data_IF_121861859595
#
_entry.id   IF_121861859595
#
_cell.length_a   1.000
_cell.length_b   1.000
_cell.length_c   1.000
_cell.angle_alpha   90.00
_cell.angle_beta   90.00
_cell.angle_gamma   90.00
#
_symmetry.space_group_name_H-M   'P 1'
#
loop_
_entity.id
_entity.type
_entity.pdbx_description
1 polymer ?
#
# COMPACT_ATOMS: atom_id res chain seq x y z
N UNK A 1 8.53 18.73 16.13
CA UNK A 1 8.43 19.81 14.25
C UNK A 1 9.07 21.13 15.25
N UNK A 2 10.06 21.29 13.93
CA UNK A 2 11.30 22.50 14.00
C UNK A 2 10.71 23.89 13.26
N UNK A 3 11.46 24.69 13.14
CA UNK A 3 11.55 25.85 12.19
C UNK A 3 12.90 26.69 12.62
N UNK A 4 13.17 27.34 11.05
CA UNK A 4 14.00 28.70 11.27
C UNK A 4 12.81 29.54 12.03
N UNK A 5 13.81 30.63 13.05
CA UNK A 5 13.33 31.80 13.84
C UNK A 5 12.86 32.82 12.35
N UNK A 6 11.69 33.14 13.39
CA UNK A 6 10.55 34.09 12.17
C UNK A 6 10.18 32.96 11.12
N UNK A 7 9.81 31.99 10.89
CA UNK A 7 9.00 31.36 10.09
C UNK A 7 7.88 31.37 10.76
N UNK A 8 6.61 31.15 9.59
CA UNK A 8 5.21 30.94 10.23
C UNK A 8 4.88 29.12 10.25
N UNK A 9 5.47 28.27 9.58
CA UNK A 9 5.62 27.00 9.11
C UNK A 9 6.60 26.06 9.86
N UNK A 10 5.91 24.64 10.55
CA UNK A 10 7.20 24.14 10.91
C UNK A 10 7.13 22.87 10.34
N UNK A 11 8.14 22.21 10.33
CA UNK A 11 8.65 20.96 9.82
C UNK A 11 8.95 19.43 10.54
N UNK A 12 8.16 18.18 10.63
CA UNK A 12 8.00 17.56 11.33
C UNK A 12 9.48 16.75 10.90
N UNK A 13 10.54 17.10 12.04
CA UNK A 13 12.00 16.51 11.80
C UNK A 13 12.28 15.48 12.88
N UNK A 14 12.37 14.27 12.13
CA UNK A 14 13.15 13.21 13.50
C UNK A 14 13.82 13.53 14.02
N UNK A 15 13.61 13.17 15.40
CA UNK A 15 15.24 12.81 15.66
C UNK A 15 15.05 11.52 16.75
N UNK A 16 16.48 11.42 17.13
CA UNK A 16 17.33 9.80 17.40
C UNK A 16 16.93 9.96 19.31
N UNK A 17 16.57 9.16 19.88
CA UNK A 17 16.69 9.20 21.20
C UNK A 17 18.20 9.78 21.78
N UNK A 18 18.93 8.87 21.24
CA UNK A 18 20.81 9.17 21.29
C UNK A 18 20.92 10.44 21.54
N UNK A 19 20.38 11.01 20.47
CA UNK A 19 21.17 12.25 20.31
C UNK A 19 19.96 13.36 21.58
N UNK A 20 19.02 13.07 22.30
CA UNK A 20 18.65 13.85 23.26
C UNK A 20 19.60 13.46 24.91
N UNK A 21 20.06 12.26 24.63
CA UNK A 21 20.86 12.05 25.87
C UNK A 21 22.27 12.84 25.64
N UNK A 22 22.82 12.66 24.37
CA UNK A 22 24.46 13.58 24.40
C UNK A 22 24.36 14.57 23.81
N UNK A 23 23.19 15.54 24.49
CA UNK A 23 23.14 16.99 24.00
C UNK A 23 23.52 17.67 22.46
N UNK A 24 23.17 16.46 21.44
CA UNK A 24 23.79 16.64 20.32
C UNK A 24 22.76 17.53 19.43
N UNK A 25 22.78 19.01 19.91
CA UNK A 25 22.18 19.86 19.46
C UNK A 25 22.68 20.07 17.76
N UNK A 26 23.80 19.67 17.74
CA UNK A 26 24.39 19.97 15.83
C UNK A 26 23.88 18.68 14.72
N UNK A 27 23.79 17.52 15.65
CA UNK A 27 22.74 16.52 14.89
C UNK A 27 21.30 16.73 15.23
N UNK A 28 21.21 17.25 16.14
CA UNK A 28 19.29 18.15 15.83
C UNK A 28 18.78 18.62 14.65
N UNK A 29 19.89 19.93 14.49
CA UNK A 29 19.81 21.27 13.50
C UNK A 29 20.34 20.45 11.96
N UNK A 30 21.45 19.61 12.20
CA UNK A 30 21.66 19.22 10.59
C UNK A 30 20.37 17.79 10.29
N UNK A 31 19.65 17.12 11.41
CA UNK A 31 18.25 16.89 10.74
C UNK A 31 17.47 17.61 9.91
N UNK A 32 17.44 18.47 10.82
CA UNK A 32 16.02 20.08 10.82
C UNK A 32 16.36 20.35 8.85
N UNK A 33 17.92 20.71 8.97
CA UNK A 33 18.29 21.15 7.67
C UNK A 33 18.16 20.64 6.75
N UNK A 34 18.35 18.81 6.69
CA UNK A 34 18.21 18.02 5.86
C UNK A 34 16.42 17.80 5.70
N UNK A 35 15.75 17.82 6.50
CA UNK A 35 14.36 17.62 6.18
C UNK A 35 14.01 18.73 5.25
N UNK A 36 14.23 20.35 6.05
CA UNK A 36 13.89 21.73 5.55
C UNK A 36 14.44 21.48 3.66
N UNK A 37 15.34 21.12 3.26
CA UNK A 37 16.13 20.82 2.11
C UNK A 37 15.03 19.60 1.22
N UNK A 38 14.83 18.83 1.90
CA UNK A 38 13.37 17.85 1.11
C UNK A 38 12.25 18.36 1.04
N UNK A 39 11.72 19.58 1.82
CA UNK A 39 10.29 20.24 1.42
C UNK A 39 10.40 21.30 0.63
N UNK A 40 11.02 21.89 0.66
CA UNK A 40 11.49 23.15 -0.02
C UNK A 40 12.60 23.52 -0.77
N UNK A 41 13.71 22.23 -1.02
CA UNK A 41 14.46 22.41 -2.19
C UNK A 41 15.77 23.26 -1.54
N UNK A 42 15.72 24.19 -0.31
CA UNK A 42 17.01 24.42 0.16
C UNK A 42 17.10 24.60 1.77
N UNK A 43 18.38 25.25 2.44
CA UNK A 43 18.10 24.86 3.75
C UNK A 43 19.10 26.21 4.28
N UNK A 44 19.22 27.11 4.94
CA UNK A 44 20.14 28.03 5.35
C UNK A 44 20.84 26.96 7.13
N UNK A 45 21.95 26.71 7.17
CA UNK A 45 22.47 26.04 8.37
C UNK A 45 23.35 27.35 8.59
N UNK A 46 23.51 28.59 8.52
CA UNK A 46 23.45 29.80 9.16
C UNK A 46 22.27 29.93 9.67
N UNK A 47 21.21 30.46 9.72
CA UNK A 47 20.01 30.32 10.57
C UNK A 47 19.89 29.69 11.45
N UNK A 48 18.79 30.41 12.64
CA UNK A 48 18.97 29.76 14.09
C UNK A 48 17.35 28.52 13.84
N UNK A 49 18.44 27.34 14.39
CA UNK A 49 16.63 26.77 14.39
C UNK A 49 15.88 26.68 15.89
N UNK A 50 14.35 26.74 15.63
CA UNK A 50 13.98 26.50 16.89
C UNK A 50 12.79 25.16 16.87
N UNK A 51 13.04 24.35 18.22
CA UNK A 51 12.03 23.55 18.12
C UNK A 51 10.60 23.75 18.88
N UNK A 52 9.69 23.93 18.53
CA UNK A 52 8.19 24.35 18.79
C UNK A 52 7.32 23.15 19.24
N UNK A 53 7.32 22.04 18.77
CA UNK A 53 7.11 21.14 19.58
C UNK A 53 7.99 19.30 19.65
N UNK A 54 7.63 18.96 20.88
CA UNK A 54 8.73 17.51 20.98
C UNK A 54 7.33 16.52 21.07
N UNK A 55 7.23 15.48 19.87
CA UNK A 55 6.07 14.59 19.68
C UNK A 55 7.02 13.11 20.52
N UNK A 56 6.49 12.56 21.49
CA UNK A 56 6.99 11.00 21.67
C UNK A 56 5.68 10.11 21.51
N UNK A 57 6.20 9.10 20.50
CA UNK A 57 5.31 7.92 20.19
C UNK A 57 5.45 6.58 20.97
N UNK A 58 5.18 5.74 21.62
CA UNK A 58 5.23 5.30 22.18
C UNK A 58 4.48 4.11 21.62
N UNK A 59 5.09 3.00 20.97
CA UNK A 59 4.12 1.65 20.74
C UNK A 59 4.68 0.17 21.57
N UNK A 60 3.67 -0.14 22.01
CA UNK A 60 3.75 -1.18 22.50
C UNK A 60 3.84 -2.55 21.67
N UNK A 61 4.51 -3.57 21.72
CA UNK A 61 4.66 -4.61 20.26
C UNK A 61 3.84 -6.00 21.34
N UNK A 62 2.68 -6.28 20.26
CA UNK A 62 1.93 -7.50 20.64
C UNK A 62 2.50 -8.48 19.66
N UNK A 63 2.81 -9.64 20.30
CA UNK A 63 2.98 -10.93 19.49
C UNK A 63 1.53 -10.55 18.13
N UNK A 64 2.70 -10.85 16.87
CA UNK A 64 1.78 -10.55 15.45
C UNK A 64 1.16 -11.90 15.51
N UNK A 65 -0.47 -12.65 15.31
CA UNK A 65 -1.11 -13.85 14.98
C UNK A 65 -0.38 -14.49 14.29
N UNK A 66 0.20 -15.63 13.94
CA UNK A 66 0.15 -16.09 12.82
C UNK A 66 -1.00 -16.57 11.70
N UNK A 67 -1.09 -16.44 10.68
CA UNK A 67 -1.97 -16.61 9.84
C UNK A 67 -1.95 -17.81 9.03
N UNK A 68 -2.43 -18.86 9.45
CA UNK A 68 -2.41 -19.68 8.47
C UNK A 68 -2.28 -20.08 7.10
N UNK A 69 -1.13 -20.26 6.53
CA UNK A 69 -0.84 -20.16 5.34
C UNK A 69 -1.24 -22.23 4.61
N UNK A 70 -2.52 -22.16 3.80
CA UNK A 70 -2.71 -23.35 3.29
C UNK A 70 -1.73 -23.40 1.66
N UNK A 71 -1.09 -25.21 1.60
CA UNK A 71 -0.51 -25.21 0.57
C UNK A 71 -1.29 -24.80 -0.50
N UNK A 72 -0.79 -23.91 -1.64
CA UNK A 72 -1.39 -23.90 -2.85
C UNK A 72 -1.24 -24.81 -3.87
N UNK A 73 -2.71 -25.42 -4.66
CA UNK A 73 -2.40 -26.13 -5.82
C UNK A 73 -3.10 -25.54 -6.83
N UNK A 74 -1.92 -25.08 -7.88
CA UNK A 74 -2.42 -24.32 -8.91
C UNK A 74 -3.34 -24.89 -9.94
N UNK A 75 -4.92 -24.63 -9.42
CA UNK A 75 -5.78 -24.95 -10.41
C UNK A 75 -6.54 -23.69 -11.50
N UNK A 76 -7.15 -23.89 -12.02
CA UNK A 76 -8.21 -23.09 -13.07
C UNK A 76 -9.95 -23.35 -11.72
N UNK A 77 -10.04 -21.72 -11.78
CA UNK A 77 -11.50 -22.26 -10.54
C UNK A 77 -12.26 -22.19 -12.02
N UNK A 78 -13.52 -22.99 -11.11
CA UNK A 78 -14.84 -23.50 -11.80
C UNK A 78 -15.54 -22.03 -11.72
N UNK A 79 -16.97 -21.42 -12.72
CA UNK A 79 -17.38 -20.24 -12.28
C UNK A 79 -18.94 -21.03 -11.96
N UNK A 80 -19.61 -20.27 -11.45
CA UNK A 80 -20.70 -20.65 -10.35
C UNK A 80 -22.01 -20.98 -12.16
N UNK A 81 -21.46 -19.84 -12.53
CA UNK A 81 -22.66 -19.56 -14.22
C UNK A 81 -21.52 -18.12 -14.26
N UNK A 82 -22.23 -17.54 -15.88
CA UNK A 82 -21.67 -16.57 -16.75
C UNK A 82 -22.79 -15.11 -17.07
N UNK A 83 -22.48 -14.30 -17.01
CA UNK A 83 -23.25 -12.99 -16.87
C UNK A 83 -22.77 -12.01 -17.88
N UNK A 84 -23.76 -11.50 -18.85
CA UNK A 84 -23.66 -10.22 -19.60
C UNK A 84 -23.41 -9.15 -18.95
N UNK A 85 -21.98 -8.44 -18.69
CA UNK A 85 -21.37 -7.20 -18.26
C UNK A 85 -21.48 -6.47 -19.41
N UNK A 86 -21.63 -4.68 -19.00
CA UNK A 86 -20.59 -3.86 -20.01
C UNK A 86 -19.92 -3.08 -19.59
N UNK A 87 -18.83 -2.84 -19.70
CA UNK A 87 -17.27 -2.56 -19.37
C UNK A 87 -16.64 -2.14 -20.46
N UNK A 88 -16.45 -0.50 -20.31
CA UNK A 88 -15.88 0.08 -21.66
C UNK A 88 -16.32 0.28 -22.90
N UNK A 89 -17.59 0.53 -22.56
CA UNK A 89 -18.56 0.94 -23.88
C UNK A 89 -18.37 -0.95 -24.74
N UNK A 90 -18.36 -1.68 -24.61
CA UNK A 90 -18.41 -2.80 -24.56
C UNK A 90 -19.00 -4.30 -24.08
N UNK A 91 -19.84 -5.30 -24.52
CA UNK A 91 -20.45 -5.99 -24.16
C UNK A 91 -19.69 -7.02 -23.84
N UNK A 92 -19.56 -8.03 -22.72
CA UNK A 92 -18.51 -8.97 -21.99
C UNK A 92 -19.69 -10.27 -21.45
N UNK A 93 -18.92 -11.46 -21.53
CA UNK A 93 -19.27 -12.14 -20.94
C UNK A 93 -18.38 -12.53 -19.79
N UNK A 94 -18.93 -12.42 -18.39
CA UNK A 94 -18.11 -12.48 -17.14
C UNK A 94 -18.84 -13.91 -16.53
N UNK A 95 -17.69 -14.19 -16.00
CA UNK A 95 -17.41 -15.37 -15.38
C UNK A 95 -17.89 -15.11 -14.16
N UNK A 96 -18.44 -15.60 -13.23
CA UNK A 96 -19.73 -15.28 -11.84
C UNK A 96 -18.81 -16.26 -11.05
N UNK A 97 -17.69 -16.25 -9.78
CA UNK A 97 -17.44 -17.17 -8.61
C UNK A 97 -17.78 -16.34 -7.41
N UNK A 98 -18.16 -17.95 -6.57
CA UNK A 98 -18.71 -17.76 -5.49
C UNK A 98 -17.22 -18.01 -4.55
N UNK A 99 -16.91 -16.83 -3.50
CA UNK A 99 -15.82 -16.41 -2.91
C UNK A 99 -15.20 -17.69 -2.35
N UNK A 100 -16.21 -18.27 -1.49
CA UNK A 100 -16.25 -19.37 -0.21
C UNK A 100 -15.79 -20.54 -0.89
N UNK A 101 -16.09 -20.89 -2.25
CA UNK A 101 -15.89 -22.11 -3.17
C UNK A 101 -14.29 -21.55 -3.50
N UNK A 102 -13.34 -20.28 -3.66
CA UNK A 102 -11.97 -20.45 -4.42
C UNK A 102 -11.56 -20.81 -3.24
N UNK A 103 -10.45 -21.89 -3.67
CA UNK A 103 -9.53 -22.28 -2.89
C UNK A 103 -7.73 -21.38 -3.14
N UNK A 104 -7.19 -21.77 -1.99
CA UNK A 104 -5.57 -21.18 -2.80
C UNK A 104 -4.76 -22.39 -3.80
N UNK A 105 -4.65 -21.31 -4.75
CA UNK A 105 -3.88 -21.75 -6.20
C UNK A 105 -4.72 -21.59 -7.25
N UNK A 106 -6.14 -21.17 -6.90
CA UNK A 106 -7.25 -20.99 -7.97
C UNK A 106 -6.55 -19.67 -8.37
N UNK A 107 -6.87 -19.71 -9.93
CA UNK A 107 -7.07 -18.25 -10.44
C UNK A 107 -7.57 -18.68 -11.75
N UNK A 108 -8.18 -17.51 -12.48
CA UNK A 108 -8.93 -16.94 -13.15
C UNK A 108 -8.97 -15.79 -14.29
N UNK A 109 -9.24 -15.67 -15.18
CA UNK A 109 -9.30 -14.43 -15.93
C UNK A 109 -10.63 -13.66 -15.56
N UNK A 110 -10.33 -11.85 -16.10
CA UNK A 110 -11.28 -11.54 -16.40
C UNK A 110 -11.74 -10.81 -18.24
N UNK A 111 -12.83 -10.41 -17.93
CA UNK A 111 -14.22 -10.21 -16.77
C UNK A 111 -14.59 -11.08 -16.39
N UNK A 112 -14.82 -11.24 -14.82
CA UNK A 112 -15.28 -12.06 -13.85
C UNK A 112 -15.52 -11.13 -12.37
N UNK A 113 -16.80 -11.46 -12.15
CA UNK A 113 -17.17 -11.46 -10.50
C UNK A 113 -17.04 -12.37 -9.71
N UNK A 114 -16.40 -11.59 -8.65
CA UNK A 114 -16.27 -12.29 -7.66
C UNK A 114 -17.23 -12.54 -6.17
N UNK A 115 -18.55 -13.04 -5.79
CA UNK A 115 -19.43 -12.69 -4.75
C UNK A 115 -19.01 -13.35 -3.85
N UNK A 116 -19.53 -12.32 -2.35
CA UNK A 116 -18.94 -12.45 -1.28
C UNK A 116 -20.47 -12.32 -0.34
N UNK A 117 -20.70 -12.30 0.93
CA UNK A 117 -21.82 -12.06 1.21
C UNK A 117 -21.98 -10.61 1.28
N UNK A 118 -21.12 -10.01 2.03
CA UNK A 118 -20.83 -8.18 2.22
C UNK A 118 -20.15 -7.62 1.25
N UNK A 119 -19.66 -7.92 -0.22
CA UNK A 119 -19.38 -7.64 -1.00
C UNK A 119 -18.87 -8.04 -2.30
N UNK A 120 -18.63 -7.26 -3.10
CA UNK A 120 -18.48 -8.19 -4.80
C UNK A 120 -17.30 -7.30 -5.38
N UNK A 121 -16.04 -8.14 -5.76
CA UNK A 121 -15.10 -7.83 -6.83
C UNK A 121 -15.21 -8.13 -7.91
N UNK A 122 -15.12 -6.55 -8.90
CA UNK A 122 -15.36 -6.86 -10.30
C UNK A 122 -13.83 -7.16 -10.83
N UNK A 123 -13.06 -8.15 -11.46
CA UNK A 123 -12.35 -8.39 -12.44
C UNK A 123 -12.44 -8.06 -13.61
N UNK A 124 -11.39 -6.69 -13.89
CA UNK A 124 -11.85 -6.15 -15.34
C UNK A 124 -11.16 -7.13 -16.19
N UNK A 125 -11.56 -6.67 -17.57
CA UNK A 125 -10.67 -7.55 -18.40
C UNK A 125 -9.24 -7.25 -18.88
N UNK A 126 -8.44 -7.85 -19.06
CA UNK A 126 -7.08 -7.58 -19.17
C UNK A 126 -6.72 -7.71 -17.38
N UNK A 127 -7.43 -8.84 -16.68
CA UNK A 127 -7.25 -8.47 -15.39
C UNK A 127 -7.14 -10.16 -14.85
N UNK A 128 -5.91 -10.69 -14.45
CA UNK A 128 -5.61 -12.12 -14.00
C UNK A 128 -6.48 -11.66 -12.27
N UNK A 129 -6.62 -12.62 -11.42
CA UNK A 129 -7.05 -13.41 -10.26
C UNK A 129 -6.67 -14.51 -9.77
N UNK A 130 -6.12 -14.39 -8.69
CA UNK A 130 -5.46 -15.12 -8.47
C UNK A 130 -5.34 -15.57 -6.73
N UNK A 131 -6.17 -16.93 -5.96
CA UNK A 131 -5.74 -16.67 -4.47
C UNK A 131 -4.46 -17.21 -4.22
N UNK A 132 -3.79 -16.68 -3.12
CA UNK A 132 -2.87 -16.89 -2.47
C UNK A 132 -2.70 -18.33 -1.26
N UNK A 133 -2.02 -19.11 -0.64
CA UNK A 133 -1.84 -19.35 0.49
C UNK A 133 -2.36 -19.01 1.89
N UNK A 134 -2.91 -17.74 1.87
CA UNK A 134 -3.26 -16.84 2.97
C UNK A 134 -5.09 -16.79 2.61
N UNK A 135 -5.53 -17.30 1.48
CA UNK A 135 -6.67 -17.03 1.06
C UNK A 135 -6.86 -15.35 0.62
N UNK A 136 -5.95 -14.55 0.23
CA UNK A 136 -5.84 -13.52 -0.47
C UNK A 136 -6.68 -13.03 -1.34
N UNK A 137 -7.42 -12.73 -2.59
CA UNK A 137 -7.59 -12.40 -3.91
C UNK A 137 -6.59 -11.31 -4.46
N UNK A 138 -5.57 -11.70 -5.07
CA UNK A 138 -5.01 -10.95 -6.18
C UNK A 138 -5.35 -10.91 -7.02
N UNK A 139 -5.28 -9.23 -7.50
CA UNK A 139 -5.61 -8.94 -9.30
C UNK A 139 -4.68 -8.25 -9.62
N UNK A 140 -4.14 -8.87 -10.86
CA UNK A 140 -3.00 -8.34 -11.31
C UNK A 140 -3.23 -7.84 -12.75
N UNK A 141 -2.95 -6.60 -13.55
CA UNK A 141 -2.82 -6.66 -14.75
C UNK A 141 -2.02 -7.30 -15.96
N UNK A 142 -2.72 -7.98 -16.62
CA UNK A 142 -1.86 -8.48 -18.11
C UNK A 142 -0.42 -7.58 -18.82
N UNK A 143 0.25 -7.71 -18.68
CA UNK A 143 1.07 -6.63 -19.82
C UNK A 143 0.50 -6.40 -21.06
N UNK A 144 0.29 -5.83 -21.27
CA UNK A 144 0.03 -4.76 -22.50
C UNK A 144 1.56 -5.66 -23.21
N UNK A 145 1.22 -6.48 -24.10
CA UNK A 145 2.34 -6.89 -24.97
C UNK A 145 2.11 -5.49 -26.27
N UNK A 146 2.63 -4.58 -26.11
CA UNK A 146 2.67 -3.44 -27.06
C UNK A 146 2.63 -3.89 -28.71
N UNK A 147 2.13 -4.52 -29.40
CA UNK A 147 2.58 -5.16 -30.70
C UNK A 147 2.48 -4.32 -31.74
N UNK A 148 3.58 -3.07 -31.62
CA UNK A 148 3.82 -1.80 -32.35
C UNK A 148 5.55 -2.00 -32.65
N UNK A 149 5.89 -2.49 -33.45
CA UNK A 149 6.73 -2.25 -34.49
C UNK A 149 6.45 -3.14 -35.94
#
# INVERSE_FOLDING_TARGET
DMRYRGQSFEIETIVKQSWLYDSSSEKIKAAFHKAHHQVYDHSDESAEVQIVNLRLVIVGTVPKPSMPVSKEKKSLATPSKTVKVHVDGNHHEAAVFDRQKLCPGDNFYGPAIVLQDDTTTVVLPKFTAYVDGAKNLILTANEIQDASR
#
